data_IF_483239765264
#
_entry.id   IF_483239765264
#
_cell.length_a   1.000
_cell.length_b   1.000
_cell.length_c   1.000
_cell.angle_alpha   90.00
_cell.angle_beta   90.00
_cell.angle_gamma   90.00
#
_symmetry.space_group_name_H-M   'P 1'
#
loop_
_entity.id
_entity.type
_entity.pdbx_description
1 polymer ?
#
# COMPACT_ATOMS: atom_id res chain seq x y z
N UNK A 1 19.17 -29.08 -43.79
CA UNK A 1 19.49 -27.60 -43.43
C UNK A 1 18.89 -26.21 -43.72
N UNK A 2 17.90 -25.98 -43.65
CA UNK A 2 17.04 -24.79 -44.09
C UNK A 2 16.81 -23.83 -43.22
N UNK A 3 16.73 -24.29 -41.76
CA UNK A 3 16.63 -23.72 -40.54
C UNK A 3 17.30 -22.51 -39.96
N UNK A 4 18.97 -22.60 -40.48
CA UNK A 4 19.80 -21.58 -39.98
C UNK A 4 19.66 -20.67 -40.88
N UNK A 5 19.85 -20.56 -42.03
CA UNK A 5 19.62 -19.59 -43.04
C UNK A 5 18.87 -18.79 -42.15
N UNK A 6 17.44 -19.12 -42.39
CA UNK A 6 16.07 -17.64 -41.74
C UNK A 6 16.32 -17.51 -40.35
N UNK A 7 17.00 -17.95 -39.48
CA UNK A 7 17.26 -16.83 -38.39
C UNK A 7 18.44 -16.26 -38.22
N UNK A 8 19.24 -16.56 -39.12
CA UNK A 8 20.27 -15.10 -39.21
C UNK A 8 19.64 -14.29 -40.35
N UNK A 9 18.88 -14.31 -41.14
CA UNK A 9 17.94 -13.17 -42.08
C UNK A 9 16.71 -12.60 -40.91
N UNK A 10 16.54 -13.02 -39.76
CA UNK A 10 15.60 -12.49 -38.76
C UNK A 10 16.59 -11.68 -38.05
N UNK A 11 17.46 -12.17 -37.49
CA UNK A 11 18.06 -11.22 -36.69
C UNK A 11 18.99 -10.15 -37.18
N UNK A 12 18.78 -9.91 -38.74
CA UNK A 12 19.21 -8.17 -39.46
C UNK A 12 18.32 -7.69 -39.73
N UNK A 13 17.01 -8.23 -39.49
CA UNK A 13 15.58 -7.26 -39.39
C UNK A 13 14.96 -6.60 -38.40
N UNK A 14 15.77 -7.45 -37.04
CA UNK A 14 15.40 -6.49 -35.85
C UNK A 14 16.61 -5.76 -35.44
N UNK A 15 16.78 -4.57 -34.47
CA UNK A 15 17.64 -3.49 -34.07
C UNK A 15 17.85 -4.38 -32.79
N UNK A 16 17.97 -5.40 -32.18
CA UNK A 16 18.50 -6.29 -31.05
C UNK A 16 19.77 -5.95 -30.78
N UNK A 17 20.20 -5.11 -30.51
CA UNK A 17 21.66 -4.98 -29.90
C UNK A 17 22.05 -5.71 -28.81
N UNK A 18 22.37 -6.77 -28.37
CA UNK A 18 22.63 -8.48 -27.87
C UNK A 18 24.13 -7.37 -26.84
N UNK A 19 23.65 -6.57 -26.04
CA UNK A 19 25.21 -6.26 -25.30
C UNK A 19 25.67 -7.10 -24.21
N UNK A 20 26.29 -7.79 -24.69
CA UNK A 20 27.23 -8.57 -23.98
C UNK A 20 27.94 -7.82 -22.63
N UNK A 21 27.24 -7.90 -21.25
CA UNK A 21 27.58 -7.37 -20.03
C UNK A 21 29.33 -8.72 -19.12
N UNK A 22 30.24 -7.49 -19.57
CA UNK A 22 31.70 -7.73 -19.12
C UNK A 22 31.40 -7.17 -17.96
N UNK A 23 32.11 -8.25 -16.83
CA UNK A 23 31.81 -8.02 -15.25
C UNK A 23 33.33 -7.00 -15.38
N UNK A 24 33.82 -6.13 -15.34
CA UNK A 24 35.02 -5.14 -14.86
C UNK A 24 35.03 -5.68 -13.45
N UNK A 25 36.02 -5.88 -13.59
CA UNK A 25 36.38 -5.94 -11.37
C UNK A 25 37.34 -5.12 -11.54
N UNK A 26 36.95 -3.60 -11.25
CA UNK A 26 37.48 -2.80 -10.84
C UNK A 26 38.18 -2.47 -9.21
N UNK A 27 39.15 -2.95 -9.03
CA UNK A 27 40.29 -2.86 -7.95
C UNK A 27 40.09 -1.35 -7.76
N UNK A 28 40.51 -0.66 -6.48
CA UNK A 28 40.86 0.67 -5.58
C UNK A 28 41.31 1.41 -6.90
N UNK A 29 39.76 2.21 -7.65
CA UNK A 29 39.75 3.63 -7.58
C UNK A 29 39.27 4.27 -6.74
N UNK A 30 39.40 5.08 -5.98
CA UNK A 30 38.32 6.25 -4.92
C UNK A 30 37.37 7.30 -6.01
N UNK A 31 36.19 6.27 -5.29
CA UNK A 31 34.89 7.13 -6.11
C UNK A 31 34.80 8.61 -5.66
N UNK A 32 35.13 9.18 -6.52
CA UNK A 32 34.45 10.94 -6.38
C UNK A 32 33.53 10.64 -6.30
N UNK A 33 33.34 11.81 -5.38
CA UNK A 33 31.13 11.82 -5.01
C UNK A 33 31.16 12.07 -6.49
N UNK A 34 29.95 11.66 -6.94
CA UNK A 34 29.13 12.25 -8.10
C UNK A 34 28.80 13.83 -7.84
N UNK A 35 29.59 14.47 -8.68
CA UNK A 35 29.26 15.95 -8.49
C UNK A 35 27.73 16.43 -8.56
N UNK A 36 26.49 16.35 -7.96
CA UNK A 36 25.47 16.37 -8.48
C UNK A 36 26.06 17.83 -9.32
N UNK A 37 24.97 17.76 -10.61
CA UNK A 37 24.81 19.25 -11.50
C UNK A 37 24.29 20.10 -10.43
N UNK A 38 25.21 21.43 -9.76
CA UNK A 38 24.61 22.36 -9.96
C UNK A 38 23.40 23.62 -10.50
N UNK A 39 22.94 22.56 -11.41
CA UNK A 39 21.44 23.12 -12.31
C UNK A 39 20.95 23.92 -11.58
N UNK A 40 20.05 24.54 -11.64
CA UNK A 40 18.92 25.39 -11.65
C UNK A 40 17.64 25.06 -11.69
N UNK A 41 16.58 24.49 -11.18
CA UNK A 41 15.67 23.78 -11.29
C UNK A 41 14.41 23.44 -12.85
N UNK A 42 15.54 25.11 -13.73
CA UNK A 42 14.79 25.06 -14.93
C UNK A 42 15.43 23.75 -15.72
N UNK A 43 16.92 23.99 -15.26
CA UNK A 43 17.95 23.04 -16.16
C UNK A 43 17.67 21.56 -16.02
N UNK A 44 16.82 21.15 -15.06
CA UNK A 44 16.22 19.82 -15.30
C UNK A 44 15.52 19.33 -16.42
N UNK A 45 16.08 18.38 -17.25
CA UNK A 45 15.12 17.69 -18.34
C UNK A 45 13.72 17.63 -18.02
N UNK A 46 12.67 18.37 -17.59
CA UNK A 46 11.67 18.19 -17.50
C UNK A 46 11.17 17.23 -18.56
N UNK A 47 10.90 16.41 -18.77
CA UNK A 47 10.11 14.74 -19.12
C UNK A 47 9.37 15.10 -20.36
N UNK A 48 9.55 16.04 -21.72
CA UNK A 48 8.54 16.58 -22.17
C UNK A 48 8.27 14.95 -23.19
N UNK A 49 7.07 15.02 -23.42
CA UNK A 49 6.53 13.83 -24.58
C UNK A 49 6.02 12.45 -23.74
N UNK A 50 6.39 11.31 -24.64
CA UNK A 50 6.24 9.85 -24.31
C UNK A 50 5.71 9.49 -23.03
N UNK A 51 6.84 9.95 -21.98
CA UNK A 51 6.71 9.79 -20.99
C UNK A 51 5.07 10.16 -20.38
N UNK A 52 4.83 11.34 -20.09
CA UNK A 52 3.76 11.96 -19.73
C UNK A 52 2.20 11.52 -20.57
N UNK A 53 2.19 10.70 -21.96
CA UNK A 53 1.51 9.51 -22.55
C UNK A 53 1.69 8.44 -21.56
N UNK A 54 2.93 8.07 -21.34
CA UNK A 54 2.84 6.74 -20.61
C UNK A 54 2.25 6.76 -18.90
N UNK A 55 2.28 7.73 -18.37
CA UNK A 55 2.14 8.20 -16.94
C UNK A 55 0.57 8.26 -16.75
N UNK A 56 0.38 8.76 -17.84
CA UNK A 56 -1.17 8.80 -17.92
C UNK A 56 -1.98 7.68 -17.71
N UNK A 57 -1.50 6.90 -19.26
CA UNK A 57 -1.71 5.27 -19.32
C UNK A 57 -1.87 4.48 -17.94
N UNK A 58 -0.85 4.80 -17.46
CA UNK A 58 -0.81 3.73 -16.18
C UNK A 58 -0.89 4.22 -15.11
N UNK A 59 -1.55 6.01 -14.94
CA UNK A 59 -2.26 6.21 -13.53
C UNK A 59 -4.19 5.65 -14.00
N UNK A 60 -4.50 5.92 -15.31
CA UNK A 60 -5.83 5.12 -15.93
C UNK A 60 -5.65 4.13 -15.59
N UNK A 61 -4.83 2.97 -15.55
CA UNK A 61 -4.93 1.77 -15.26
C UNK A 61 -4.64 1.20 -13.38
N UNK A 62 -4.25 2.12 -12.96
CA UNK A 62 -3.97 2.21 -11.15
C UNK A 62 -5.23 3.05 -10.60
N UNK A 63 -5.91 3.53 -11.03
CA UNK A 63 -7.22 4.40 -10.67
C UNK A 63 -8.56 3.49 -10.85
N UNK A 64 -8.44 1.94 -12.25
CA UNK A 64 -9.45 1.26 -12.22
C UNK A 64 -9.19 0.17 -11.26
N UNK A 65 -7.76 -0.65 -11.12
CA UNK A 65 -7.46 -1.03 -9.60
C UNK A 65 -7.78 -1.17 -8.40
N UNK A 66 -7.64 0.36 -8.17
CA UNK A 66 -7.41 0.78 -6.71
C UNK A 66 -8.74 1.06 -6.75
N UNK A 67 -10.07 1.45 -7.43
CA UNK A 67 -11.48 1.54 -7.66
C UNK A 67 -12.32 0.14 -6.96
N UNK A 68 -11.45 -1.11 -8.04
CA UNK A 68 -12.34 -2.22 -7.53
C UNK A 68 -11.79 -2.78 -6.42
N UNK A 69 -10.26 -2.72 -6.19
CA UNK A 69 -9.79 -3.21 -5.04
C UNK A 69 -10.31 -2.79 -3.63
N UNK A 70 -10.63 -1.51 -3.81
CA UNK A 70 -11.19 -0.39 -2.53
C UNK A 70 -12.48 -1.37 -2.23
N UNK A 71 -13.62 -1.39 -3.11
CA UNK A 71 -15.25 -1.99 -3.70
C UNK A 71 -14.97 -3.29 -2.69
N UNK A 72 -14.18 -3.99 -3.29
CA UNK A 72 -13.83 -5.48 -2.49
C UNK A 72 -13.52 -5.71 -1.16
N UNK A 73 -12.29 -4.53 -0.67
CA UNK A 73 -11.76 -4.68 0.76
C UNK A 73 -13.32 -4.32 1.20
N UNK A 74 -14.14 -3.36 0.92
CA UNK A 74 -15.77 -2.10 1.92
C UNK A 74 -16.20 -3.57 1.86
N UNK A 75 -16.69 -4.45 1.01
CA UNK A 75 -17.34 -5.44 1.17
C UNK A 75 -17.35 -6.43 1.87
N UNK A 76 -15.74 -6.89 2.11
CA UNK A 76 -14.90 -7.81 2.79
C UNK A 76 -14.94 -7.23 4.32
N UNK A 77 -14.68 -6.20 4.61
CA UNK A 77 -14.24 -5.38 5.93
C UNK A 77 -16.31 -5.26 6.75
N UNK A 78 -17.21 -5.28 5.65
CA UNK A 78 -18.70 -5.32 5.99
C UNK A 78 -19.04 -6.46 6.81
N UNK A 79 -18.75 -7.49 5.54
CA UNK A 79 -19.15 -8.74 6.22
C UNK A 79 -18.20 -9.20 7.33
N UNK A 80 -17.00 -9.16 7.55
CA UNK A 80 -16.34 -9.01 8.76
C UNK A 80 -17.08 -8.59 9.80
N UNK A 81 -17.55 -7.78 10.28
CA UNK A 81 -18.27 -6.69 10.68
C UNK A 81 -19.53 -7.50 11.27
N UNK A 82 -20.19 -7.85 10.27
CA UNK A 82 -21.19 -8.52 10.54
C UNK A 82 -20.78 -10.07 11.57
N UNK A 83 -20.18 -10.42 10.95
CA UNK A 83 -19.56 -12.11 11.74
C UNK A 83 -19.00 -11.67 13.07
N UNK A 84 -18.59 -10.91 12.99
CA UNK A 84 -17.52 -10.31 14.19
C UNK A 84 -18.44 -10.37 15.43
N UNK A 85 -19.47 -9.71 14.79
CA UNK A 85 -21.16 -9.65 15.81
C UNK A 85 -20.95 -8.70 17.48
N UNK A 86 -20.00 -7.75 16.86
CA UNK A 86 -19.49 -6.84 18.00
C UNK A 86 -20.12 -6.01 19.01
N UNK A 87 -22.13 -6.54 18.90
CA UNK A 87 -22.71 -5.86 20.24
C UNK A 87 -23.13 -7.70 20.48
N UNK A 88 -22.67 -8.56 20.37
CA UNK A 88 -23.59 -9.90 20.69
C UNK A 88 -23.08 -10.09 22.48
N UNK A 89 -21.98 -9.89 22.90
CA UNK A 89 -21.25 -9.57 24.21
C UNK A 89 -21.54 -8.15 25.08
N UNK A 90 -22.05 -7.46 24.19
CA UNK A 90 -22.25 -5.98 24.71
C UNK A 90 -23.16 -6.29 25.84
N UNK A 91 -22.71 -6.21 27.12
CA UNK A 91 -23.71 -6.07 28.54
C UNK A 91 -24.46 -5.30 28.48
N UNK A 92 -25.76 -5.14 28.36
CA UNK A 92 -27.01 -4.25 28.66
C UNK A 92 -26.46 -3.20 29.52
N UNK A 93 -26.45 -1.89 29.28
CA UNK A 93 -26.69 -1.24 30.43
C UNK A 93 -26.85 -0.96 31.85
N UNK A 94 -26.05 -1.66 33.03
CA UNK A 94 -26.63 -2.06 34.48
C UNK A 94 -26.82 -0.85 35.06
N UNK A 95 -27.91 -0.85 35.42
CA UNK A 95 -27.96 0.03 36.26
C UNK A 95 -28.10 0.00 37.99
N UNK A 96 -27.45 0.80 38.68
CA UNK A 96 -26.79 0.35 40.59
C UNK A 96 -28.26 -0.18 40.74
N UNK A 97 -28.29 -1.14 41.45
CA UNK A 97 -29.67 -1.64 42.53
C UNK A 97 -29.12 -1.70 43.34
N UNK A 98 -30.33 -1.62 44.69
CA UNK A 98 -29.38 -1.85 45.92
C UNK A 98 -29.24 -3.72 46.69
N UNK A 99 -29.99 -4.55 45.78
CA UNK A 99 -29.59 -6.01 45.87
C UNK A 99 -28.40 -6.30 44.87
N UNK A 100 -28.21 -5.62 43.51
CA UNK A 100 -26.81 -5.76 42.87
C UNK A 100 -25.42 -5.29 43.77
N UNK A 101 -25.91 -4.30 44.70
CA UNK A 101 -24.30 -3.68 45.67
C UNK A 101 -24.31 -4.48 46.79
N UNK A 102 -25.33 -5.35 47.39
CA UNK A 102 -24.92 -6.06 48.94
C UNK A 102 -24.34 -7.11 49.08
N UNK A 103 -23.48 -7.16 48.11
CA UNK A 103 -22.45 -7.98 47.98
C UNK A 103 -20.85 -7.13 48.77
N UNK A 104 -20.99 -5.87 48.23
CA UNK A 104 -19.92 -5.06 48.83
C UNK A 104 -20.50 -4.30 50.50
N UNK A 105 -21.03 -5.04 50.98
CA UNK A 105 -21.63 -4.09 52.04
C UNK A 105 -21.22 -3.06 52.42
N UNK A 106 -22.04 -2.46 51.62
CA UNK A 106 -22.27 -1.15 51.62
C UNK A 106 -22.77 -0.52 52.69
N UNK A 107 -21.77 1.31 53.23
CA UNK A 107 -22.23 2.12 54.40
C UNK A 107 -23.21 2.57 53.51
N UNK A 108 -24.61 3.00 54.40
CA UNK A 108 -26.14 3.63 54.20
C UNK A 108 -25.78 4.83 52.93
N UNK A 109 -25.03 5.58 53.52
CA UNK A 109 -24.65 6.80 52.86
C UNK A 109 -23.95 6.40 51.34
N UNK A 110 -23.15 5.38 51.02
CA UNK A 110 -22.76 5.63 50.13
C UNK A 110 -23.67 4.36 48.89
N UNK A 111 -24.40 3.40 49.88
CA UNK A 111 -25.66 3.26 49.11
C UNK A 111 -26.45 4.58 48.11
N UNK A 112 -26.69 5.36 48.79
CA UNK A 112 -27.89 6.40 48.92
C UNK A 112 -27.00 7.24 47.40
N UNK A 113 -25.62 7.49 47.30
CA UNK A 113 -25.16 8.53 46.32
C UNK A 113 -25.18 7.52 45.07
N UNK A 114 -24.84 6.40 45.20
CA UNK A 114 -24.43 5.66 44.16
C UNK A 114 -25.82 5.52 43.52
N UNK A 115 -27.55 5.24 44.13
CA UNK A 115 -28.65 4.85 43.72
C UNK A 115 -29.26 6.13 42.64
N UNK A 116 -28.96 7.43 43.50
CA UNK A 116 -29.60 8.63 43.10
C UNK A 116 -28.40 9.39 41.60
N UNK A 117 -27.40 8.63 41.69
CA UNK A 117 -26.37 9.23 40.69
C UNK A 117 -26.37 8.10 39.46
#
# INVERSE_FOLDING_TARGET
DSRCVRFFQFCKQSSVVIGGVKHFRQEHHHIQPMRFPSGTYDELQVPHGSWEEWHNKQNAKYNKFLFFSFIAFTTTFLYTLKILDLGKYSLPPRNNTAEGLKFLNPDKEALEYVLKN
#
